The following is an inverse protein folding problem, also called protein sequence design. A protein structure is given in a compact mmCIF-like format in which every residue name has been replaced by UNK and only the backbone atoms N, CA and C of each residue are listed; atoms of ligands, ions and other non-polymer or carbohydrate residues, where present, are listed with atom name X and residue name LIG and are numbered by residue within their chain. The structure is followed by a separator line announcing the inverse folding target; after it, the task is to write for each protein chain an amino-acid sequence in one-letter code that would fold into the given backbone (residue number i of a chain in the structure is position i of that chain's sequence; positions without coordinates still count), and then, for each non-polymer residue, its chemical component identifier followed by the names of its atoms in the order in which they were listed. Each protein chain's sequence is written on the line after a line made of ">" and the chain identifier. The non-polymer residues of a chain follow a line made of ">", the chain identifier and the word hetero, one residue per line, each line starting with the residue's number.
data_IF_028475413504
#
_entry.id   IF_028475413504
#
_cell.length_a   1.000
_cell.length_b   1.000
_cell.length_c   1.000
_cell.angle_alpha   90.00
_cell.angle_beta   90.00
_cell.angle_gamma   90.00
#
_symmetry.space_group_name_H-M   'P 1'
#
loop_
_entity.id
_entity.type
_entity.pdbx_description
1 polymer ?
#
# COMPACT_ATOMS: atom_id res chain seq x y z
N UNK A 1 -1.71 0.37 6.28
CA UNK A 1 -0.74 1.16 7.02
C UNK A 1 0.07 0.04 8.15
N UNK A 2 -0.62 -1.08 9.08
CA UNK A 2 -0.33 -2.10 9.74
C UNK A 2 0.68 -2.69 9.14
N UNK A 3 0.18 -3.37 7.87
CA UNK A 3 1.11 -4.26 6.78
C UNK A 3 2.27 -3.57 6.78
N UNK A 4 2.56 -2.30 6.37
CA UNK A 4 3.93 -1.71 5.86
C UNK A 4 4.87 -1.38 6.99
N UNK A 5 4.39 -1.28 8.19
CA UNK A 5 4.60 -1.37 9.74
C UNK A 5 5.59 -2.67 10.13
N UNK A 6 4.96 -3.77 10.09
CA UNK A 6 5.29 -5.10 10.20
C UNK A 6 6.30 -5.51 9.14
N UNK A 7 6.06 -5.64 7.84
CA UNK A 7 7.22 -5.35 7.01
C UNK A 7 8.36 -4.73 6.81
N UNK A 8 7.83 -3.70 6.85
CA UNK A 8 9.28 -2.56 6.94
C UNK A 8 9.90 -1.79 8.09
N UNK A 9 9.02 -1.81 8.68
CA UNK A 9 9.17 -0.85 10.15
C UNK A 9 8.59 0.27 10.38
N UNK A 10 9.27 1.28 10.59
CA UNK A 10 8.84 2.79 10.66
C UNK A 10 9.10 3.65 9.50
N UNK A 11 8.34 4.14 8.93
CA UNK A 11 8.41 5.27 8.02
C UNK A 11 9.41 6.37 8.38
N UNK A 12 10.01 7.10 7.91
CA UNK A 12 10.61 8.45 7.97
C UNK A 12 9.62 9.41 7.91
N UNK A 13 8.52 9.60 7.25
CA UNK A 13 7.88 10.37 6.66
C UNK A 13 6.34 9.95 6.35
N UNK A 14 5.79 10.51 6.14
CA UNK A 14 4.36 9.84 5.40
C UNK A 14 3.47 11.11 5.49
N UNK A 15 3.11 11.55 4.14
CA UNK A 15 1.80 11.95 3.73
C UNK A 15 0.49 11.72 2.78
N UNK A 16 -0.28 12.33 3.06
CA UNK A 16 -1.73 11.82 3.19
C UNK A 16 -2.81 12.61 2.53
N UNK A 17 -3.45 12.85 1.60
CA UNK A 17 -4.54 13.70 1.16
C UNK A 17 -5.42 13.16 0.58
N UNK A 18 -6.52 13.61 0.92
CA UNK A 18 -8.18 12.94 0.55
C UNK A 18 -9.27 13.31 0.43
N UNK A 19 -10.20 13.12 -0.72
CA UNK A 19 -11.22 13.01 -0.43
C UNK A 19 -12.36 13.67 1.15
N UNK A 20 -12.89 14.70 1.74
CA UNK A 20 -13.46 14.97 2.55
C UNK A 20 -14.64 15.14 2.64
N UNK A 21 -15.88 14.98 3.52
CA UNK A 21 -17.12 15.46 3.71
C UNK A 21 -16.94 16.87 4.38
N UNK A 22 -17.67 18.12 4.46
CA UNK A 22 -17.94 19.11 5.15
C UNK A 22 -17.32 19.02 6.58
N UNK A 23 -17.27 17.77 7.02
CA UNK A 23 -17.16 17.69 8.49
C UNK A 23 -15.69 17.21 8.32
N UNK A 24 -14.66 17.11 7.31
CA UNK A 24 -13.46 16.79 7.54
C UNK A 24 -13.30 15.63 7.83
N UNK A 25 -14.04 14.42 7.58
CA UNK A 25 -14.02 13.11 7.54
C UNK A 25 -13.54 12.50 5.79
N UNK A 26 -12.81 11.45 6.14
CA UNK A 26 -12.27 10.87 4.88
C UNK A 26 -13.33 9.95 3.97
N UNK A 27 -13.68 10.46 2.98
CA UNK A 27 -14.39 9.45 2.20
C UNK A 27 -13.54 8.16 1.73
N UNK A 28 -12.59 8.76 0.73
CA UNK A 28 -11.05 8.35 0.04
C UNK A 28 -9.93 8.85 0.24
N UNK A 29 -8.78 8.30 0.23
CA UNK A 29 -7.35 9.34 0.08
C UNK A 29 -6.54 8.02 -0.07
N UNK A 30 -5.38 8.74 -0.87
CA UNK A 30 -3.99 8.45 -1.76
C UNK A 30 -2.87 8.70 0.05
N UNK A 31 -1.80 8.02 0.40
CA UNK A 31 -0.59 8.38 1.30
C UNK A 31 0.28 7.91 0.74
N UNK A 32 1.36 8.66 1.08
CA UNK A 32 3.06 7.71 1.01
C UNK A 32 3.75 7.49 2.32
N UNK A 33 4.50 6.69 2.49
CA UNK A 33 4.76 6.20 3.47
C UNK A 33 6.51 6.31 2.59
N UNK A 34 7.69 7.32 3.30
CA UNK A 34 8.56 7.42 2.85
C UNK A 34 9.78 6.18 3.67
N UNK A 35 10.77 5.65 3.11
CA UNK A 35 11.45 4.85 3.45
C UNK A 35 12.81 5.15 2.91
N UNK A 36 14.38 4.85 3.32
CA UNK A 36 15.48 5.29 2.61
C UNK A 36 15.46 5.39 1.25
N UNK A 37 15.24 4.27 0.55
CA UNK A 37 15.65 3.55 -0.17
C UNK A 37 14.58 3.25 -1.34
N UNK A 38 13.08 3.84 -0.59
CA UNK A 38 11.98 3.51 -1.75
C UNK A 38 10.57 4.00 -1.11
N UNK A 39 9.52 3.96 -1.46
CA UNK A 39 8.42 4.07 -0.92
C UNK A 39 6.74 3.61 -1.26
N UNK A 40 6.18 3.66 -0.34
CA UNK A 40 4.91 2.63 -0.01
C UNK A 40 3.71 3.27 -0.24
N UNK A 41 2.80 3.07 -0.99
CA UNK A 41 1.92 4.09 -2.06
C UNK A 41 0.69 3.33 -0.94
N UNK A 42 -0.01 4.27 -0.21
CA UNK A 42 -1.18 3.77 0.63
C UNK A 42 -2.71 4.22 0.02
N UNK A 43 -3.53 2.97 -0.33
CA UNK A 43 -4.98 3.94 -1.09
C UNK A 43 -5.89 3.58 0.36
N UNK A 44 -6.98 4.43 0.64
CA UNK A 44 -7.70 3.61 1.71
C UNK A 44 -9.36 3.95 0.94
N UNK A 45 -10.70 3.72 1.16
CA UNK A 45 -11.44 4.40 0.86
C UNK A 45 -12.61 3.62 1.00
N UNK A 46 -14.21 4.21 1.48
CA UNK A 46 -15.06 3.56 2.15
C UNK A 46 -15.75 3.75 0.99
N UNK A 47 -15.92 5.16 0.12
CA UNK A 47 -17.09 4.71 -0.88
C UNK A 47 -16.65 4.32 -1.69
N UNK A 48 -15.34 3.86 -2.10
CA UNK A 48 -15.03 3.31 -3.83
C UNK A 48 -14.88 1.77 -3.37
N UNK A 49 -14.87 0.70 -3.85
CA UNK A 49 -14.15 -0.86 -3.88
C UNK A 49 -13.53 -0.71 -4.57
N UNK A 50 -12.39 -1.10 -4.36
CA UNK A 50 -10.83 -1.44 -4.86
C UNK A 50 -10.40 -2.78 -5.23
N UNK A 51 -10.34 -3.45 -5.82
CA UNK A 51 -9.98 -4.60 -6.41
C UNK A 51 -8.51 -4.97 -7.21
N UNK A 52 -7.70 -4.00 -6.33
CA UNK A 52 -6.12 -3.54 -7.02
C UNK A 52 -5.48 -4.70 -6.10
N UNK A 53 -4.76 -5.69 -6.81
CA UNK A 53 -3.93 -6.45 -6.07
C UNK A 53 -3.25 -5.60 -5.12
N UNK A 54 -1.99 -5.95 -4.28
CA UNK A 54 -1.13 -5.17 -3.33
C UNK A 54 0.11 -5.72 -3.87
N UNK A 55 1.21 -5.15 -4.37
CA UNK A 55 2.73 -5.44 -5.11
C UNK A 55 3.68 -5.09 -3.95
N UNK A 56 4.70 -5.67 -3.86
CA UNK A 56 6.15 -5.07 -3.46
C UNK A 56 7.33 -5.42 -4.53
N UNK A 57 7.46 -4.55 -4.68
CA UNK A 57 8.69 -4.48 -5.56
C UNK A 57 10.04 -4.66 -5.12
N UNK A 58 10.89 -5.69 -5.84
CA UNK A 58 12.18 -5.83 -5.58
C UNK A 58 13.26 -6.22 -6.34
N UNK A 59 14.83 -5.88 -6.20
CA UNK A 59 15.48 -5.49 -7.57
C UNK A 59 15.46 -7.06 -8.51
N UNK A 60 14.63 -8.11 -8.19
CA UNK A 60 14.82 -9.53 -8.79
C UNK A 60 13.72 -9.64 -9.10
N UNK A 61 12.43 -8.77 -8.93
CA UNK A 61 11.31 -9.58 -8.99
C UNK A 61 10.09 -8.65 -8.60
N UNK A 62 8.84 -9.20 -8.61
CA UNK A 62 7.42 -7.94 -8.01
C UNK A 62 6.76 -9.31 -7.08
N UNK A 63 6.39 -9.31 -6.25
CA UNK A 63 5.60 -10.10 -5.21
C UNK A 63 4.23 -9.12 -5.19
N UNK A 64 3.26 -10.28 -5.81
CA UNK A 64 1.87 -10.08 -5.62
C UNK A 64 1.15 -10.60 -4.76
N UNK A 65 0.68 -10.08 -3.56
CA UNK A 65 -0.39 -10.36 -2.68
C UNK A 65 -1.92 -9.77 -2.99
N UNK A 66 -2.77 -11.04 -3.23
CA UNK A 66 -4.40 -10.66 -3.46
C UNK A 66 -4.84 -9.54 -2.74
N UNK A 67 -4.58 -9.55 -1.34
CA UNK A 67 -5.18 -8.89 -0.23
C UNK A 67 -4.02 -8.21 0.52
N UNK A 68 -3.77 -7.18 1.75
CA UNK A 68 -3.38 -7.09 2.87
C UNK A 68 -4.04 -7.66 3.99
N UNK A 69 -5.22 -7.50 3.88
CA UNK A 69 -6.22 -8.27 4.57
C UNK A 69 -6.50 -9.93 4.24
N UNK A 70 -6.25 -10.55 5.00
CA UNK A 70 -6.80 -11.96 4.99
C UNK A 70 -6.09 -12.59 3.59
N UNK A 71 -5.21 -12.68 3.76
CA UNK A 71 -4.28 -12.99 2.73
C UNK A 71 -4.64 -14.43 2.40
N UNK A 72 -4.41 -14.57 1.32
CA UNK A 72 -4.94 -16.20 0.22
C UNK A 72 -3.87 -16.78 -0.63
N UNK A 73 -3.17 -15.59 -1.09
CA UNK A 73 -1.99 -15.86 -2.37
C UNK A 73 -1.16 -14.98 -2.05
N UNK A 74 0.62 -15.32 -2.28
CA UNK A 74 1.10 -14.75 -2.47
C UNK A 74 2.70 -15.00 -3.40
N UNK A 75 2.00 -14.62 -4.42
CA UNK A 75 3.21 -14.79 -5.91
C UNK A 75 4.46 -14.09 -6.12
N UNK A 76 5.46 -14.95 -6.21
CA UNK A 76 6.97 -13.86 -6.87
C UNK A 76 7.10 -14.20 -7.73
N UNK A 77 6.64 -12.88 -8.63
CA UNK A 77 7.08 -12.98 -10.42
C UNK A 77 8.51 -12.69 -10.45
N UNK A 78 9.45 -13.51 -11.06
CA UNK A 78 10.82 -13.00 -11.04
C UNK A 78 10.87 -12.25 -12.29
N UNK A 79 11.72 -11.21 -12.41
CA UNK A 79 12.30 -10.34 -13.29
C UNK A 79 13.46 -10.96 -14.60
N UNK A 80 14.39 -11.60 -13.82
CA UNK A 80 15.59 -12.37 -14.71
C UNK A 80 15.05 -13.59 -15.48
N UNK A 81 14.14 -13.54 -16.29
CA UNK A 81 13.52 -14.50 -17.48
C UNK A 81 15.25 -15.46 -18.25
#
# INVERSE_FOLDING_TARGET
>A
IYAAIRLFGKAQDATYQAQQLDNSIDLNGDGMLFYPDFQVHIKAGKNITSNLPCEIYTVDGTLTLNTIEHVRSAIFTDHRG
#
